data_IF_558654374990
#
_entry.id   IF_558654374990
#
_cell.length_a   1.000
_cell.length_b   1.000
_cell.length_c   1.000
_cell.angle_alpha   90.00
_cell.angle_beta   90.00
_cell.angle_gamma   90.00
#
_symmetry.space_group_name_H-M   'P 1'
#
loop_
_entity.id
_entity.type
_entity.pdbx_description
1 polymer ?
#
# COMPACT_ATOMS: atom_id res chain seq x y z
N UNK A 1 33.66 -1.64 14.03
CA UNK A 1 33.35 -2.35 12.96
C UNK A 1 31.74 -2.25 12.00
N UNK A 2 32.23 -1.41 11.21
CA UNK A 2 30.66 -1.05 10.70
C UNK A 2 30.62 -2.10 8.98
N UNK A 3 29.77 -2.95 9.86
CA UNK A 3 29.51 -3.61 8.46
C UNK A 3 28.70 -3.04 7.67
N UNK A 4 29.64 -2.62 6.53
CA UNK A 4 28.25 -2.39 5.31
C UNK A 4 27.34 -3.29 5.26
N UNK A 5 25.59 -2.80 5.76
CA UNK A 5 25.00 -4.18 4.88
C UNK A 5 24.93 -4.03 3.75
N UNK A 6 25.38 -5.04 3.59
CA UNK A 6 25.10 -5.41 1.67
C UNK A 6 23.72 -5.26 1.42
N UNK A 7 23.32 -4.24 0.36
CA UNK A 7 21.99 -4.37 -0.16
C UNK A 7 21.41 -5.44 -0.88
N UNK A 8 20.54 -6.09 -0.31
CA UNK A 8 20.37 -7.55 -1.12
C UNK A 8 19.86 -6.85 -2.65
N UNK A 9 20.67 -7.98 -3.73
CA UNK A 9 20.37 -7.70 -5.05
C UNK A 9 19.19 -8.06 -5.39
N UNK A 10 18.47 -7.32 -6.02
CA UNK A 10 16.89 -7.29 -6.91
C UNK A 10 17.15 -6.65 -8.36
N UNK A 11 16.73 -7.53 -8.73
CA UNK A 11 16.65 -7.34 -10.42
C UNK A 11 15.36 -6.04 -10.54
N UNK A 12 16.33 -5.05 -11.56
CA UNK A 12 15.38 -4.08 -11.79
C UNK A 12 14.16 -4.05 -13.01
N UNK A 13 12.93 -3.76 -12.25
CA UNK A 13 11.62 -3.55 -13.18
C UNK A 13 11.61 -2.44 -14.01
N UNK A 14 11.40 -3.23 -15.16
CA UNK A 14 11.16 -2.05 -16.57
C UNK A 14 9.77 -1.94 -16.60
N UNK A 15 9.39 -0.84 -16.32
CA UNK A 15 7.95 -1.07 -16.55
C UNK A 15 7.47 -0.68 -18.07
N UNK A 16 6.22 -1.20 -18.17
CA UNK A 16 6.08 -1.09 -20.11
C UNK A 16 6.30 0.77 -20.72
N UNK A 17 5.92 0.63 -21.63
CA UNK A 17 6.34 2.24 -22.25
C UNK A 17 5.17 2.94 -21.78
N UNK A 18 5.34 4.05 -21.45
CA UNK A 18 4.30 5.18 -22.01
C UNK A 18 3.22 4.76 -22.98
N UNK A 19 1.60 4.84 -22.94
CA UNK A 19 0.54 5.33 -23.61
C UNK A 19 1.07 6.36 -24.33
N UNK A 20 1.10 5.86 -25.93
CA UNK A 20 1.07 6.91 -26.93
C UNK A 20 -0.53 7.94 -27.65
N UNK A 21 -1.15 7.07 -26.65
CA UNK A 21 -2.56 7.67 -27.41
C UNK A 21 -3.35 8.56 -26.58
N UNK A 22 -3.44 9.67 -27.27
CA UNK A 22 -4.52 10.81 -26.98
C UNK A 22 -5.54 10.57 -26.41
N UNK A 23 -5.04 10.88 -25.13
CA UNK A 23 -6.74 10.35 -23.87
C UNK A 23 -6.98 12.12 -23.23
N UNK A 24 -8.12 12.43 -23.13
CA UNK A 24 -8.81 13.26 -21.97
C UNK A 24 -8.05 12.96 -20.63
N UNK A 25 -7.05 13.53 -20.00
CA UNK A 25 -7.15 13.63 -19.16
C UNK A 25 -7.77 14.46 -17.55
N UNK A 26 -7.84 13.48 -16.56
CA UNK A 26 -9.04 14.02 -15.36
C UNK A 26 -8.01 15.12 -14.92
N UNK A 27 -8.58 16.11 -14.66
CA UNK A 27 -7.43 16.85 -13.93
C UNK A 27 -7.85 17.14 -12.31
N UNK A 28 -6.94 16.74 -11.75
CA UNK A 28 -6.88 16.03 -10.51
C UNK A 28 -5.89 17.35 -9.68
N UNK A 29 -6.83 18.20 -8.50
CA UNK A 29 -5.82 18.91 -7.51
C UNK A 29 -4.76 18.36 -6.94
N UNK A 30 -3.71 19.37 -6.93
CA UNK A 30 -2.31 19.02 -6.32
C UNK A 30 -2.01 19.69 -4.71
N UNK A 31 -1.66 18.46 -4.10
CA UNK A 31 -1.62 18.93 -2.65
C UNK A 31 0.43 18.87 -2.46
N UNK A 32 0.77 20.33 -2.15
CA UNK A 32 2.12 20.45 -2.08
C UNK A 32 2.66 20.33 -0.55
N UNK A 33 2.70 19.17 -0.19
CA UNK A 33 3.63 18.91 1.31
C UNK A 33 4.77 20.31 1.98
N UNK A 34 5.24 20.14 0.57
CA UNK A 34 6.56 21.84 1.25
C UNK A 34 5.95 22.61 1.68
N UNK A 35 4.29 23.14 1.64
CA UNK A 35 3.77 23.82 2.06
C UNK A 35 3.18 23.51 3.55
N UNK A 36 3.42 22.26 4.18
CA UNK A 36 2.41 22.02 5.26
C UNK A 36 3.63 22.76 6.34
N UNK A 37 4.39 23.00 6.42
CA UNK A 37 5.62 23.26 6.80
C UNK A 37 5.06 24.97 7.91
N UNK A 38 4.22 25.67 7.41
CA UNK A 38 3.58 27.26 7.38
C UNK A 38 2.22 27.46 8.32
N UNK A 39 2.08 27.98 8.72
CA UNK A 39 0.45 27.78 9.54
C UNK A 39 -0.65 27.85 7.94
N UNK A 40 0.44 29.53 7.25
CA UNK A 40 -0.51 29.84 6.03
C UNK A 40 -0.52 29.00 4.92
N UNK A 41 0.31 27.95 4.51
CA UNK A 41 0.42 26.79 3.82
C UNK A 41 -0.60 25.99 3.97
N UNK A 42 -0.26 25.30 5.49
CA UNK A 42 -1.19 24.43 6.29
C UNK A 42 -3.20 24.82 5.77
N UNK A 43 -3.13 26.18 6.22
CA UNK A 43 -4.54 27.07 5.63
C UNK A 43 -4.92 26.83 4.58
N UNK A 44 -4.34 27.21 3.37
CA UNK A 44 -4.61 27.07 1.83
C UNK A 44 -4.37 25.57 1.40
N UNK A 45 -3.27 24.55 1.93
CA UNK A 45 -3.77 23.11 1.74
C UNK A 45 -5.07 22.56 2.04
N UNK A 46 -5.71 23.13 3.67
CA UNK A 46 -6.96 22.50 4.31
C UNK A 46 -7.99 22.80 3.05
N UNK A 47 -8.10 24.33 2.62
CA UNK A 47 -9.10 24.55 1.30
C UNK A 47 -8.90 23.89 -0.10
N UNK A 48 -7.75 23.40 -0.13
CA UNK A 48 -7.85 22.37 -1.43
C UNK A 48 -8.52 21.04 -1.04
N UNK A 49 -7.39 20.53 0.16
CA UNK A 49 -8.32 19.08 0.65
C UNK A 49 -9.95 19.02 0.65
N UNK A 50 -10.35 20.14 1.18
CA UNK A 50 -11.79 20.53 1.62
C UNK A 50 -12.73 20.52 0.32
N UNK A 51 -12.24 20.53 -0.43
CA UNK A 51 -13.10 20.63 -2.27
C UNK A 51 -12.52 19.33 -2.94
N UNK A 52 -11.32 18.67 -2.38
CA UNK A 52 -10.75 17.53 -2.85
C UNK A 52 -12.03 16.46 -2.91
N UNK A 53 -11.83 16.67 -1.08
CA UNK A 53 -12.90 15.32 -0.89
C UNK A 53 -14.28 15.70 -0.83
N UNK A 54 -14.70 16.76 -1.12
CA UNK A 54 -16.43 16.56 -1.83
C UNK A 54 -16.65 16.95 -2.95
N UNK A 55 -15.55 17.14 -4.07
CA UNK A 55 -15.85 17.18 -5.37
C UNK A 55 -15.56 15.69 -6.25
N UNK A 56 -13.77 15.60 -5.70
CA UNK A 56 -12.71 14.67 -7.12
C UNK A 56 -13.02 13.23 -6.58
N UNK A 57 -12.88 13.40 -5.20
CA UNK A 57 -12.30 11.99 -4.47
C UNK A 57 -10.92 11.43 -4.55
N UNK A 58 -10.17 12.52 -5.10
CA UNK A 58 -8.47 11.84 -5.74
C UNK A 58 -8.04 13.14 -5.89
N UNK A 59 -6.80 12.93 -5.35
CA UNK A 59 -5.64 14.38 -5.71
C UNK A 59 -4.36 13.79 -5.84
N UNK A 60 -3.23 14.65 -6.03
CA UNK A 60 -1.79 13.91 -6.57
C UNK A 60 -1.08 14.65 -5.20
N UNK A 61 -0.46 14.06 -4.79
CA UNK A 61 0.90 14.73 -3.50
C UNK A 61 2.08 14.57 -4.37
N UNK A 62 2.42 15.75 -3.83
CA UNK A 62 4.07 16.09 -4.02
C UNK A 62 4.46 16.80 -2.51
N UNK A 63 6.14 16.91 -3.56
CA UNK A 63 7.20 17.60 -2.48
C UNK A 63 7.17 16.84 -1.14
N UNK A 64 6.54 15.04 -0.99
CA UNK A 64 6.70 14.65 0.05
C UNK A 64 8.03 13.55 0.64
N UNK A 65 9.00 14.10 -0.08
CA UNK A 65 10.30 13.35 -0.11
C UNK A 65 10.72 11.92 -0.86
N UNK A 66 9.95 11.47 -1.08
CA UNK A 66 10.07 9.86 -1.81
C UNK A 66 11.19 10.74 -3.01
N UNK A 67 11.99 9.68 -3.82
CA UNK A 67 12.74 10.16 -4.27
C UNK A 67 12.42 8.93 -5.74
N UNK A 68 12.67 9.51 -7.21
CA UNK A 68 12.09 8.14 -7.98
C UNK A 68 12.91 6.99 -7.75
N UNK A 69 14.36 7.16 -7.55
CA UNK A 69 14.84 5.83 -7.72
C UNK A 69 14.64 5.22 -6.07
N UNK A 70 13.73 5.49 -4.98
CA UNK A 70 13.32 4.79 -3.81
C UNK A 70 12.04 3.97 -4.17
N UNK A 71 11.25 4.99 -4.84
CA UNK A 71 10.38 4.09 -5.42
C UNK A 71 10.02 3.20 -6.61
N UNK A 72 10.92 3.47 -7.37
CA UNK A 72 11.77 2.49 -8.54
C UNK A 72 12.43 1.09 -7.92
N UNK A 73 13.01 0.82 -7.01
CA UNK A 73 13.56 0.31 -5.49
C UNK A 73 12.20 -0.83 -5.08
N UNK A 74 11.32 -0.16 -4.84
CA UNK A 74 10.02 -0.55 -4.30
C UNK A 74 9.24 -1.91 -5.44
N UNK A 75 9.47 -1.20 -6.64
CA UNK A 75 8.93 -1.74 -7.78
C UNK A 75 9.93 -3.10 -7.56
N UNK A 76 10.99 -2.87 -8.02
CA UNK A 76 12.09 -4.01 -8.22
C UNK A 76 11.99 -5.25 -6.93
N UNK A 77 11.73 -4.70 -5.63
CA UNK A 77 11.15 -6.01 -4.81
C UNK A 77 10.14 -6.30 -4.86
N UNK A 78 8.97 -5.18 -5.76
CA UNK A 78 7.63 -6.34 -5.83
C UNK A 78 7.72 -6.98 -6.80
N UNK A 79 8.31 -6.69 -8.07
CA UNK A 79 8.58 -8.05 -8.77
C UNK A 79 8.84 -9.20 -8.53
N UNK A 80 10.03 -9.15 -7.51
CA UNK A 80 10.38 -10.31 -6.89
C UNK A 80 9.08 -11.40 -6.33
N UNK A 81 8.14 -10.71 -5.82
CA UNK A 81 7.12 -11.27 -5.10
C UNK A 81 5.96 -12.40 -6.39
N UNK A 82 6.41 -12.03 -7.91
CA UNK A 82 5.93 -12.46 -9.06
C UNK A 82 6.68 -13.74 -9.13
N UNK A 83 7.85 -12.67 -9.90
CA UNK A 83 8.57 -13.60 -10.64
C UNK A 83 10.04 -14.51 -9.84
N UNK A 84 10.12 -14.55 -8.82
CA UNK A 84 10.63 -15.14 -8.63
C UNK A 84 10.46 -16.23 -7.37
N UNK A 85 9.19 -16.09 -6.92
CA UNK A 85 8.48 -17.02 -6.17
C UNK A 85 7.84 -18.25 -6.91
N UNK A 86 7.47 -19.15 -6.60
CA UNK A 86 7.42 -20.68 -6.98
C UNK A 86 5.84 -20.70 -6.92
N UNK A 87 5.06 -21.75 -7.75
CA UNK A 87 3.91 -21.72 -7.54
C UNK A 87 3.63 -22.21 -6.44
N UNK A 88 4.36 -23.28 -5.71
CA UNK A 88 4.59 -24.42 -4.54
C UNK A 88 4.06 -22.97 -3.08
N UNK A 89 5.62 -22.04 -3.55
CA UNK A 89 5.35 -21.22 -2.11
C UNK A 89 4.11 -19.87 -2.19
N UNK A 90 3.47 -20.01 -3.63
CA UNK A 90 2.25 -18.66 -3.99
C UNK A 90 0.99 -19.84 -3.08
N UNK A 91 1.01 -21.34 -3.28
CA UNK A 91 0.32 -21.91 -2.74
C UNK A 91 0.38 -21.80 -1.22
N UNK A 92 1.51 -21.98 -0.41
CA UNK A 92 2.28 -22.11 0.43
C UNK A 92 1.54 -20.71 1.74
N UNK A 93 1.55 -19.64 1.03
CA UNK A 93 1.16 -18.09 1.25
C UNK A 93 0.25 -17.43 0.66
N UNK A 94 -0.72 -18.78 0.42
CA UNK A 94 -2.00 -17.83 -0.23
C UNK A 94 -2.92 -17.12 1.19
N UNK A 95 -3.73 -15.98 0.36
CA UNK A 95 -4.38 -15.17 1.35
C UNK A 95 -5.22 -15.80 1.33
N UNK A 96 -6.09 -16.29 3.02
CA UNK A 96 -7.31 -16.52 3.35
C UNK A 96 -8.30 -15.77 3.30
N UNK A 97 -8.85 -15.44 1.84
CA UNK A 97 -9.90 -14.29 1.82
C UNK A 97 -11.18 -14.66 2.62
N UNK A 98 -11.66 -15.42 1.59
CA UNK A 98 -12.78 -16.07 1.65
C UNK A 98 -13.29 -16.59 2.71
N UNK A 99 -12.54 -17.38 3.73
CA UNK A 99 -12.90 -18.06 4.87
C UNK A 99 -12.54 -17.24 5.96
N UNK A 100 -11.20 -16.36 6.28
CA UNK A 100 -10.81 -15.77 7.68
C UNK A 100 -11.04 -14.14 7.13
N UNK A 101 -11.29 -13.77 5.90
CA UNK A 101 -11.35 -12.48 5.45
C UNK A 101 -9.81 -11.91 5.45
N UNK A 102 -8.75 -12.55 5.54
CA UNK A 102 -7.40 -11.70 5.63
C UNK A 102 -6.83 -11.94 4.00
N UNK A 103 -6.62 -11.32 3.63
CA UNK A 103 -6.02 -10.79 2.20
C UNK A 103 -4.37 -10.75 2.53
N UNK A 104 -4.32 -10.98 3.45
CA UNK A 104 -1.99 -11.31 3.71
C UNK A 104 -1.45 -12.24 2.41
N UNK A 105 -0.60 -12.30 1.98
CA UNK A 105 -0.06 -12.77 1.54
C UNK A 105 -0.64 -13.24 -0.31
N UNK A 106 -0.57 -14.27 -0.75
CA UNK A 106 -0.90 -14.06 -2.55
C UNK A 106 -2.42 -14.32 -2.53
N UNK A 107 -2.75 -13.86 -3.52
CA UNK A 107 -4.03 -13.49 -4.21
C UNK A 107 -4.18 -14.14 -5.77
N UNK A 108 -4.43 -15.05 -6.08
CA UNK A 108 -3.94 -15.59 -7.69
C UNK A 108 -4.89 -14.98 -8.91
N UNK A 109 -4.36 -14.99 -9.76
CA UNK A 109 -5.44 -14.63 -11.08
C UNK A 109 -6.88 -15.27 -10.80
N UNK A 110 -8.06 -14.32 -11.50
CA UNK A 110 -9.10 -15.22 -11.38
C UNK A 110 -10.03 -15.30 -9.90
N UNK A 111 -9.88 -14.81 -9.33
CA UNK A 111 -9.81 -15.17 -7.88
C UNK A 111 -11.31 -14.70 -7.57
N UNK A 112 -11.73 -13.48 -8.20
CA UNK A 112 -12.91 -12.99 -7.79
C UNK A 112 -13.76 -12.92 -9.58
N UNK A 113 -15.12 -13.26 -8.77
CA UNK A 113 -15.78 -13.17 -9.82
C UNK A 113 -16.52 -11.69 -9.69
N UNK A 114 -16.52 -10.98 -10.85
CA UNK A 114 -17.59 -9.94 -11.26
C UNK A 114 -18.57 -10.34 -11.90
N UNK A 115 -19.33 -9.55 -11.89
CA UNK A 115 -21.21 -9.87 -12.31
C UNK A 115 -20.66 -10.20 -13.89
N UNK A 116 -21.40 -10.80 -14.62
CA UNK A 116 -21.64 -11.39 -16.14
C UNK A 116 -20.00 -12.05 -16.26
N UNK A 117 -19.93 -13.07 -15.18
CA UNK A 117 -18.97 -13.95 -15.32
C UNK A 117 -17.20 -13.72 -15.59
N UNK A 118 -17.41 -12.46 -15.46
CA UNK A 118 -15.96 -11.85 -15.76
C UNK A 118 -15.00 -12.44 -14.83
N UNK A 119 -13.56 -12.64 -14.81
CA UNK A 119 -13.11 -12.66 -13.67
C UNK A 119 -11.66 -12.19 -13.50
N UNK A 120 -11.45 -11.25 -12.19
CA UNK A 120 -9.99 -10.62 -12.55
C UNK A 120 -9.02 -11.21 -12.96
N UNK A 121 -7.85 -10.73 -13.88
CA UNK A 121 -7.12 -10.63 -13.89
C UNK A 121 -5.71 -10.31 -13.47
N UNK A 122 -5.65 -10.28 -11.88
CA UNK A 122 -5.07 -9.84 -11.40
C UNK A 122 -4.29 -10.61 -10.06
N UNK A 123 -3.20 -10.73 -10.15
CA UNK A 123 -2.04 -11.54 -9.16
C UNK A 123 -2.35 -10.06 -8.09
N UNK A 124 -1.82 -10.60 -6.91
CA UNK A 124 -1.73 -10.12 -5.81
C UNK A 124 -0.48 -10.46 -4.60
N UNK A 125 -0.11 -9.71 -4.19
CA UNK A 125 0.37 -10.31 -2.91
C UNK A 125 0.92 -8.58 -2.06
N UNK A 126 0.10 -9.44 -0.52
CA UNK A 126 -0.22 -8.18 0.10
C UNK A 126 0.65 -8.56 1.50
N UNK A 127 1.79 -7.31 1.62
CA UNK A 127 2.55 -7.50 3.08
C UNK A 127 1.76 -6.35 3.79
N UNK A 128 1.48 -7.46 5.48
CA UNK A 128 0.65 -7.03 6.35
C UNK A 128 -0.62 -7.44 5.75
N UNK A 129 -1.31 -7.64 6.77
CA UNK A 129 -3.10 -7.57 6.95
C UNK A 129 -3.60 -8.75 8.54
N UNK A 130 -3.87 -7.60 9.66
CA UNK A 130 -4.31 -8.96 10.82
C UNK A 130 -5.50 -8.69 10.94
N UNK A 131 -6.62 -9.77 10.16
CA UNK A 131 -8.04 -10.06 10.99
C UNK A 131 -7.84 -11.28 10.84
N UNK A 132 -8.37 -11.96 12.27
CA UNK A 132 -9.46 -11.58 12.88
C UNK A 132 -8.99 -12.03 14.62
N UNK A 133 -10.04 -11.22 15.80
CA UNK A 133 -10.67 -11.60 16.70
C UNK A 133 -11.02 -13.05 17.10
N UNK A 134 -11.04 -14.05 15.88
CA UNK A 134 -11.76 -15.11 15.81
C UNK A 134 -10.45 -16.27 16.22
N UNK A 135 -9.28 -16.02 16.06
CA UNK A 135 -8.57 -16.88 16.66
C UNK A 135 -8.29 -16.69 17.85
N UNK A 136 -9.57 -16.36 18.97
CA UNK A 136 -9.31 -15.93 20.69
C UNK A 136 -9.84 -17.15 20.78
N UNK A 137 -9.62 -18.53 21.45
CA UNK A 137 -9.87 -19.05 22.45
C UNK A 137 -10.62 -18.19 23.64
N UNK A 138 -11.85 -18.47 24.04
CA UNK A 138 -12.26 -17.59 25.07
C UNK A 138 -11.28 -17.92 26.35
N UNK A 139 -10.62 -17.02 26.94
CA UNK A 139 -9.85 -17.40 28.22
C UNK A 139 -8.58 -17.19 28.76
N UNK A 140 -8.01 -16.10 27.57
CA UNK A 140 -6.32 -15.15 28.09
C UNK A 140 -6.46 -14.15 28.07
N UNK A 141 -7.01 -13.15 28.40
CA UNK A 141 -7.02 -11.96 28.13
C UNK A 141 -6.30 -10.64 28.82
N UNK A 142 -4.54 -11.24 28.96
CA UNK A 142 -4.00 -10.26 29.64
C UNK A 142 -2.81 -9.82 28.38
N UNK A 143 -2.60 -10.14 27.26
CA UNK A 143 -1.60 -9.82 26.27
C UNK A 143 -1.72 -10.26 24.50
N UNK A 144 -2.85 -9.96 24.24
CA UNK A 144 -2.88 -9.78 22.96
C UNK A 144 -3.08 -8.50 21.90
N UNK A 145 -1.86 -7.91 22.17
CA UNK A 145 -1.42 -6.21 21.26
C UNK A 145 -1.48 -6.70 19.84
N UNK A 146 -2.51 -6.34 18.93
CA UNK A 146 -2.42 -6.27 17.63
C UNK A 146 -1.72 -5.18 17.63
N UNK A 147 -0.48 -5.44 16.59
CA UNK A 147 0.48 -4.54 16.53
C UNK A 147 1.10 -4.97 14.73
N UNK A 148 0.72 -4.25 13.91
CA UNK A 148 0.16 -5.10 12.21
C UNK A 148 0.68 -4.34 11.41
N UNK A 149 1.66 -3.28 11.97
CA UNK A 149 2.70 -2.82 10.85
C UNK A 149 3.83 -3.61 10.61
N UNK A 150 4.41 -4.51 11.69
CA UNK A 150 5.73 -5.33 11.81
C UNK A 150 5.55 -6.17 10.36
N UNK A 151 6.15 -6.25 9.10
CA UNK A 151 6.38 -6.98 8.65
C UNK A 151 6.73 -8.80 8.75
N UNK A 152 7.47 -8.38 10.08
CA UNK A 152 8.75 -9.66 10.06
C UNK A 152 7.62 -10.87 10.95
N UNK A 153 6.61 -10.42 11.51
CA UNK A 153 5.49 -11.38 12.00
C UNK A 153 4.87 -12.36 11.73
N UNK A 154 5.24 -12.65 10.28
CA UNK A 154 4.67 -13.31 9.62
C UNK A 154 5.25 -13.84 8.79
N UNK A 155 5.71 -15.09 8.12
CA UNK A 155 6.51 -16.06 7.13
C UNK A 155 6.05 -15.06 5.79
N UNK A 156 7.12 -14.67 5.25
CA UNK A 156 7.12 -14.18 3.63
C UNK A 156 8.17 -15.65 2.98
N UNK A 157 7.70 -15.53 1.20
CA UNK A 157 8.60 -16.13 0.71
C UNK A 157 10.16 -16.01 0.67
N UNK A 158 11.13 -16.80 0.78
CA UNK A 158 12.52 -16.96 1.24
C UNK A 158 13.03 -15.46 0.28
N UNK A 159 12.81 -15.94 -1.11
CA UNK A 159 12.91 -14.61 -1.74
C UNK A 159 12.96 -13.59 -1.47
N UNK A 160 11.63 -12.88 -0.72
CA UNK A 160 11.37 -11.47 -0.21
C UNK A 160 12.03 -11.14 1.68
N UNK A 161 12.34 -12.37 1.96
CA UNK A 161 12.92 -12.37 3.54
C UNK A 161 13.94 -11.38 3.65
N UNK A 162 15.06 -10.88 2.91
CA UNK A 162 16.03 -10.43 2.57
C UNK A 162 15.85 -8.82 2.77
N UNK A 163 14.95 -8.50 2.10
CA UNK A 163 14.09 -6.79 1.74
C UNK A 163 12.64 -6.59 2.84
N UNK A 164 12.99 -7.64 3.87
CA UNK A 164 12.14 -6.77 5.07
C UNK A 164 12.10 -5.43 5.34
N UNK A 165 13.46 -5.52 5.99
CA UNK A 165 14.04 -4.00 6.02
C UNK A 165 13.57 -2.72 5.10
N UNK A 166 13.78 -3.00 3.95
CA UNK A 166 13.02 -2.06 3.13
C UNK A 166 11.67 -1.97 2.64
N UNK A 167 11.26 -2.89 2.66
CA UNK A 167 9.61 -3.25 2.74
C UNK A 167 9.15 -2.69 3.91
N UNK A 168 9.59 -2.43 5.37
CA UNK A 168 9.39 -1.91 6.33
C UNK A 168 9.50 -0.18 6.62
N UNK A 169 10.89 0.14 6.05
CA UNK A 169 10.99 1.53 6.04
C UNK A 169 10.17 2.02 5.18
N UNK A 170 9.79 1.71 3.64
CA UNK A 170 8.92 2.03 3.12
C UNK A 170 7.47 2.59 3.42
N UNK A 171 7.15 1.56 4.13
CA UNK A 171 5.80 1.68 4.99
C UNK A 171 5.87 2.35 6.12
N UNK A 172 6.76 2.44 6.58
CA UNK A 172 7.26 3.89 7.85
C UNK A 172 6.79 5.03 7.13
N UNK A 173 7.65 5.26 6.23
CA UNK A 173 8.06 6.77 5.31
C UNK A 173 6.38 6.83 4.76
N UNK A 174 5.83 6.17 3.89
CA UNK A 174 4.22 6.35 3.51
C UNK A 174 3.76 6.80 4.69
N UNK A 175 3.33 6.02 5.73
CA UNK A 175 2.71 6.47 7.30
C UNK A 175 3.20 7.64 8.05
N UNK A 176 4.28 8.23 7.93
CA UNK A 176 4.71 9.04 8.45
C UNK A 176 5.20 10.32 8.21
N UNK A 177 5.83 10.26 6.67
CA UNK A 177 6.24 11.35 6.02
C UNK A 177 4.70 12.10 4.70
N UNK A 178 4.08 10.51 4.53
CA UNK A 178 2.94 10.93 3.66
C UNK A 178 1.48 11.32 4.43
N UNK A 179 0.77 10.04 4.71
CA UNK A 179 -0.11 9.99 5.29
C UNK A 179 -0.61 10.65 7.00
N UNK A 180 0.62 11.03 7.81
CA UNK A 180 0.56 11.97 9.04
C UNK A 180 0.35 13.23 8.54
N UNK A 181 0.74 14.05 7.75
CA UNK A 181 0.77 15.46 7.10
C UNK A 181 -0.63 15.22 6.43
N UNK A 182 -1.12 14.50 5.87
CA UNK A 182 -2.11 15.13 5.04
C UNK A 182 -3.87 14.00 6.33
N UNK A 183 -3.27 14.19 6.98
CA UNK A 183 -4.22 13.43 8.09
C UNK A 183 -4.80 14.45 8.96
N UNK A 184 -3.17 15.79 9.22
CA UNK A 184 -3.86 16.95 9.83
C UNK A 184 -4.00 18.01 9.25
N UNK A 185 -4.16 17.55 7.40
CA UNK A 185 -4.83 18.48 6.55
C UNK A 185 -6.36 18.13 6.44
N UNK A 186 -6.80 16.69 6.70
CA UNK A 186 -7.81 16.52 6.78
C UNK A 186 -8.95 16.84 7.94
N UNK A 187 -7.58 16.72 9.21
CA UNK A 187 -8.71 17.19 10.76
C UNK A 187 -8.58 19.07 10.84
N UNK A 188 -7.90 19.31 9.87
CA UNK A 188 -7.66 21.13 9.56
C UNK A 188 -9.10 20.86 9.00
N UNK A 189 -9.37 20.19 8.02
CA UNK A 189 -10.39 20.77 6.80
C UNK A 189 -12.19 20.40 7.33
N UNK A 190 -11.66 19.33 8.59
CA UNK A 190 -12.93 19.31 9.11
C UNK A 190 -13.35 20.04 10.23
N UNK A 191 -12.16 21.30 10.75
CA UNK A 191 -12.29 21.55 12.24
C UNK A 191 -12.33 21.01 13.02
N UNK A 192 -11.45 20.12 13.06
CA UNK A 192 -11.14 19.26 14.37
C UNK A 192 -9.43 19.54 14.68
N UNK A 193 -9.73 18.93 15.94
CA UNK A 193 -8.19 19.30 16.75
C UNK A 193 -7.27 18.26 16.02
N UNK A 194 -5.86 19.16 15.03
CA UNK A 194 -4.62 18.91 14.69
C UNK A 194 -4.56 17.28 14.34
N UNK A 195 -4.40 16.77 15.29
CA UNK A 195 -3.80 15.44 16.29
C UNK A 195 -5.13 14.98 15.76
N UNK A 196 -6.44 14.64 15.46
CA UNK A 196 -7.51 13.91 16.02
C UNK A 196 -7.08 12.87 15.08
N UNK A 197 -6.74 12.91 13.78
CA UNK A 197 -7.29 11.45 12.99
C UNK A 197 -5.68 10.92 13.39
N UNK A 198 -4.31 11.82 13.71
CA UNK A 198 -3.18 10.62 13.78
C UNK A 198 -3.33 10.39 15.08
N UNK A 199 -3.66 10.68 15.80
CA UNK A 199 -3.71 9.46 17.36
C UNK A 199 -4.87 8.17 17.43
N UNK A 200 -5.87 8.79 15.95
CA UNK A 200 -6.39 7.27 15.86
C UNK A 200 -5.25 6.41 15.26
N UNK A 201 -4.98 6.74 13.77
CA UNK A 201 -3.84 6.19 13.05
C UNK A 201 -2.22 6.52 13.42
N UNK A 202 -2.28 5.75 14.95
CA UNK A 202 -0.72 6.57 15.09
C UNK A 202 0.10 4.99 14.65
N UNK A 203 0.86 5.10 14.65
CA UNK A 203 2.50 3.99 13.43
C UNK A 203 1.99 3.30 14.65
N UNK A 204 2.40 2.90 15.68
CA UNK A 204 2.77 1.54 16.68
C UNK A 204 1.44 1.10 17.14
N UNK A 205 0.35 1.91 16.71
CA UNK A 205 -1.10 1.57 17.42
C UNK A 205 -1.44 0.23 16.38
N UNK A 206 -2.87 -0.51 16.97
CA UNK A 206 -3.46 -1.28 16.52
C UNK A 206 -4.04 -0.81 15.35
N UNK A 207 -3.77 -1.43 13.97
CA UNK A 207 -4.84 -0.77 12.23
C UNK A 207 -4.49 -1.63 11.58
N UNK A 208 -5.14 -1.55 10.53
CA UNK A 208 -5.68 -2.56 9.22
C UNK A 208 -4.61 -1.84 7.89
N UNK A 209 -3.42 -1.63 8.06
CA UNK A 209 -3.06 -1.19 6.99
C UNK A 209 -2.08 -1.84 6.22
N UNK A 210 -1.95 -2.40 5.01
CA UNK A 210 -0.91 -3.41 4.48
C UNK A 210 -0.12 -2.56 3.01
N UNK A 211 0.83 -3.04 2.73
CA UNK A 211 1.47 -2.93 1.47
C UNK A 211 0.87 -3.87 0.48
N UNK A 212 0.33 -3.41 -0.76
CA UNK A 212 -0.38 -4.78 -1.70
C UNK A 212 0.88 -4.15 -3.05
N UNK A 213 0.92 -5.46 -3.79
CA UNK A 213 1.85 -5.97 -5.44
C UNK A 213 0.78 -6.03 -5.91
N UNK A 214 0.50 -6.03 -7.08
CA UNK A 214 -0.43 -6.07 -7.83
C UNK A 214 0.00 -6.50 -9.64
N UNK A 215 0.36 -7.69 -9.62
CA UNK A 215 0.69 -7.72 -10.96
C UNK A 215 -0.80 -7.70 -12.04
N UNK A 216 -1.06 -7.32 -13.26
CA UNK A 216 -2.13 -7.31 -13.84
C UNK A 216 -1.49 -8.15 -15.05
N UNK A 217 -2.08 -8.85 -15.35
CA UNK A 217 -2.01 -9.33 -16.51
C UNK A 217 -2.77 -8.75 -17.97
N UNK A 218 -2.13 -9.18 -19.02
CA UNK A 218 -2.47 -8.45 -20.47
C UNK A 218 -3.76 -9.04 -20.91
N UNK A 219 -4.90 -8.25 -20.99
CA UNK A 219 -5.48 -9.28 -21.73
C UNK A 219 -5.61 -9.59 -22.90
N UNK A 220 -5.69 -11.14 -23.18
CA UNK A 220 -5.63 -11.66 -24.09
C UNK A 220 -7.02 -11.23 -25.17
N UNK A 221 -6.76 -10.76 -25.97
CA UNK A 221 -8.02 -9.88 -26.77
C UNK A 221 -8.98 -11.04 -27.22
N UNK A 222 -9.86 -11.64 -27.13
CA UNK A 222 -11.50 -11.77 -27.58
C UNK A 222 -12.51 -10.97 -27.38
N UNK A 223 -12.62 -9.88 -27.16
CA UNK A 223 -13.61 -9.29 -27.09
C UNK A 223 -14.66 -8.93 -28.22
N UNK A 224 -15.92 -9.73 -28.47
CA UNK A 224 -16.36 -9.39 -29.71
C UNK A 224 -17.15 -8.01 -30.03
N UNK A 225 -17.06 -7.35 -30.80
CA UNK A 225 -17.46 -6.17 -30.90
C UNK A 225 -19.01 -6.10 -30.62
N UNK A 226 -19.84 -5.98 -29.60
CA UNK A 226 -20.91 -4.96 -30.04
C UNK A 226 -21.18 -4.32 -31.21
#
# INVERSE_FOLDING_TARGET
>A
MRTTMDIPHAPHYRPPPPTTAELEWAELPTVDLSLSNTPEGMEELAKVVKTVMKVHGFFYVINHGATPEFNARMFDIADLAFAATTDADKTAYAASIKEAGSYQGFKARQYWHIDSGVRDEVEIYSSTCVVSHRQCRPGRLSERRAVHRDVRKREHPEVLRPFLPEISAFARFNHLRVLHPLLRLFARAADLPEDAFVNIDNYDAAGETYGKHALMAPTTGSSPML
#
